data_IF_649923971471
#
_entry.id   IF_649923971471
#
_cell.length_a   1.000
_cell.length_b   1.000
_cell.length_c   1.000
_cell.angle_alpha   90.00
_cell.angle_beta   90.00
_cell.angle_gamma   90.00
#
_symmetry.space_group_name_H-M   'P 1'
#
loop_
_entity.id
_entity.type
_entity.pdbx_description
1 polymer ?
#
# COMPACT_ATOMS: atom_id res chain seq x y z
N UNK A 1 3.21 0.75 -20.62
CA UNK A 1 4.64 0.52 -20.01
C UNK A 1 4.77 -1.08 -20.11
N UNK A 2 5.31 -1.59 -21.36
CA UNK A 2 5.99 -3.10 -21.47
C UNK A 2 6.86 -3.26 -20.27
N UNK A 3 7.84 -2.33 -19.81
CA UNK A 3 8.80 -2.48 -18.56
C UNK A 3 8.45 -3.00 -17.43
N UNK A 4 7.22 -2.27 -17.04
CA UNK A 4 6.06 -2.68 -16.32
C UNK A 4 5.88 -4.28 -15.83
N UNK A 5 5.05 -4.85 -17.03
CA UNK A 5 4.94 -5.93 -17.27
C UNK A 5 5.68 -7.01 -17.21
N UNK A 6 6.56 -6.78 -17.73
CA UNK A 6 8.46 -7.61 -17.76
C UNK A 6 8.71 -7.69 -16.21
N UNK A 7 8.95 -6.51 -15.46
CA UNK A 7 8.37 -6.45 -14.05
C UNK A 7 8.24 -7.20 -13.36
N UNK A 8 6.76 -7.63 -13.22
CA UNK A 8 5.60 -7.74 -12.74
C UNK A 8 5.77 -9.51 -13.23
N UNK A 9 6.37 -9.72 -14.50
CA UNK A 9 6.05 -11.48 -14.71
C UNK A 9 7.57 -11.70 -13.89
N UNK A 10 8.69 -11.53 -13.56
CA UNK A 10 9.92 -11.52 -13.02
C UNK A 10 9.59 -11.67 -11.42
N UNK A 11 8.79 -11.08 -10.86
CA UNK A 11 8.14 -10.97 -9.50
C UNK A 11 7.57 -11.63 -9.09
N UNK A 12 6.54 -12.51 -10.26
CA UNK A 12 5.58 -13.32 -10.15
C UNK A 12 6.02 -14.49 -10.59
N UNK A 13 7.84 -14.77 -10.64
CA UNK A 13 8.39 -16.00 -11.33
C UNK A 13 8.29 -17.32 -9.99
N UNK A 14 7.09 -18.60 -10.34
CA UNK A 14 7.21 -19.78 -9.70
C UNK A 14 8.15 -20.12 -8.93
N UNK A 15 9.56 -19.95 -9.51
CA UNK A 15 11.30 -19.81 -9.04
C UNK A 15 11.03 -19.07 -8.01
N UNK A 16 11.31 -18.72 -6.29
CA UNK A 16 11.88 -17.58 -6.04
C UNK A 16 13.32 -17.33 -6.20
N UNK A 17 13.85 -18.20 -6.62
CA UNK A 17 15.37 -17.50 -6.99
C UNK A 17 15.38 -16.37 -8.32
N UNK A 18 14.76 -16.62 -9.06
CA UNK A 18 14.49 -16.13 -10.36
C UNK A 18 13.54 -14.46 -10.19
N UNK A 19 12.90 -14.17 -8.74
CA UNK A 19 12.31 -13.23 -8.67
C UNK A 19 13.20 -12.27 -8.03
N UNK A 20 13.10 -11.09 -8.46
CA UNK A 20 14.18 -10.00 -8.05
C UNK A 20 13.96 -9.74 -6.73
N UNK A 21 15.30 -9.00 -6.22
CA UNK A 21 15.67 -8.73 -5.08
C UNK A 21 15.19 -7.32 -4.89
N UNK A 22 14.76 -6.62 -3.65
CA UNK A 22 14.06 -5.54 -2.86
C UNK A 22 14.80 -4.55 -3.89
N UNK A 23 15.82 -4.24 -3.47
CA UNK A 23 17.36 -4.08 -4.38
C UNK A 23 17.02 -3.36 -5.72
N UNK A 24 17.39 -4.17 -6.64
CA UNK A 24 16.25 -4.37 -8.15
C UNK A 24 15.60 -4.04 -8.15
N UNK A 25 14.27 -3.91 -7.32
CA UNK A 25 13.14 -3.54 -7.42
C UNK A 25 12.90 -2.13 -7.20
N UNK A 26 13.47 -1.63 -6.48
CA UNK A 26 13.74 -0.12 -6.21
C UNK A 26 14.28 0.61 -7.05
N UNK A 27 15.53 -0.15 -7.57
CA UNK A 27 16.57 0.78 -8.37
C UNK A 27 15.42 1.12 -9.80
N UNK A 28 15.20 0.06 -10.35
CA UNK A 28 14.13 0.17 -11.13
C UNK A 28 12.88 1.28 -11.21
N UNK A 29 12.04 1.33 -9.81
CA UNK A 29 11.17 2.46 -9.52
C UNK A 29 11.57 3.46 -9.19
N UNK A 30 13.21 4.15 -8.49
CA UNK A 30 13.56 5.14 -9.01
C UNK A 30 13.73 5.63 -10.07
N UNK A 31 14.46 4.62 -10.96
CA UNK A 31 14.61 5.24 -13.03
C UNK A 31 13.13 5.31 -13.35
N UNK A 32 11.83 4.63 -13.04
CA UNK A 32 11.41 5.07 -13.92
C UNK A 32 10.37 6.45 -13.25
N UNK A 33 10.18 6.55 -11.94
CA UNK A 33 10.10 8.32 -11.02
C UNK A 33 10.84 9.23 -12.16
N UNK A 34 12.36 9.18 -12.59
CA UNK A 34 12.71 10.53 -13.19
C UNK A 34 12.51 10.22 -14.86
N UNK A 35 12.05 8.70 -14.88
CA UNK A 35 11.28 8.49 -16.57
C UNK A 35 10.11 8.89 -16.69
N UNK A 36 9.11 9.02 -15.68
CA UNK A 36 7.56 9.43 -15.36
C UNK A 36 6.99 9.87 -14.68
N UNK A 37 7.73 11.52 -14.33
CA UNK A 37 7.50 12.27 -13.51
C UNK A 37 6.09 12.02 -13.25
N UNK A 38 5.25 12.07 -11.69
CA UNK A 38 4.00 12.49 -11.59
C UNK A 38 3.71 13.72 -11.96
N UNK A 39 2.13 13.79 -12.50
CA UNK A 39 1.88 15.34 -12.39
C UNK A 39 1.59 15.38 -11.08
N UNK A 40 1.84 16.78 -10.99
CA UNK A 40 1.64 17.41 -9.06
C UNK A 40 0.20 17.85 -9.59
N UNK A 41 -0.38 18.78 -10.55
CA UNK A 41 -1.30 19.23 -11.15
C UNK A 41 -2.40 18.69 -11.18
N UNK A 42 -3.78 18.84 -9.55
CA UNK A 42 -4.43 17.40 -9.91
C UNK A 42 -5.23 18.18 -10.85
N UNK A 43 -5.48 18.80 -11.57
CA UNK A 43 -6.67 19.52 -12.99
C UNK A 43 -5.55 18.72 -13.95
N UNK A 44 -4.54 18.24 -13.89
CA UNK A 44 -3.98 17.25 -15.56
C UNK A 44 -4.01 16.35 -15.36
N UNK A 45 -4.54 15.79 -13.94
CA UNK A 45 -4.21 14.42 -13.88
C UNK A 45 -5.46 13.54 -14.74
N UNK A 46 -5.33 12.97 -15.08
CA UNK A 46 -6.38 11.67 -15.74
C UNK A 46 -7.21 11.14 -14.78
N UNK A 47 -8.88 11.76 -14.56
CA UNK A 47 -9.54 11.13 -13.48
C UNK A 47 -9.83 9.64 -13.44
N UNK A 48 -9.48 8.72 -12.75
CA UNK A 48 -9.70 7.70 -11.89
C UNK A 48 -11.15 7.58 -12.42
N UNK A 49 -11.59 6.32 -13.78
CA UNK A 49 -12.70 6.40 -14.11
C UNK A 49 -13.97 5.83 -12.85
N UNK A 50 -14.77 6.07 -12.39
CA UNK A 50 -16.01 5.76 -11.69
C UNK A 50 -16.85 4.45 -11.15
N UNK A 51 -16.05 3.54 -12.94
CA UNK A 51 -16.81 2.26 -12.68
C UNK A 51 -15.89 1.66 -11.93
N UNK A 52 -16.91 1.10 -11.14
CA UNK A 52 -16.68 0.46 -10.02
C UNK A 52 -16.13 -1.10 -10.98
N UNK A 53 -14.68 -1.96 -10.48
CA UNK A 53 -14.06 -2.68 -11.12
C UNK A 53 -15.28 -4.00 -11.16
N UNK A 54 -15.98 -4.68 -11.89
CA UNK A 54 -16.71 -5.83 -11.81
C UNK A 54 -15.26 -6.61 -10.95
N UNK A 55 -15.27 -6.76 -9.95
CA UNK A 55 -14.37 -7.62 -9.65
C UNK A 55 -14.49 -9.04 -9.36
N UNK A 56 -13.99 -9.40 -10.36
CA UNK A 56 -14.44 -10.88 -10.80
C UNK A 56 -13.23 -11.75 -10.16
N UNK A 57 -14.03 -12.11 -9.15
CA UNK A 57 -13.00 -13.15 -8.31
C UNK A 57 -12.67 -14.38 -8.87
N UNK A 58 -12.18 -15.10 -8.71
CA UNK A 58 -11.70 -16.24 -8.65
C UNK A 58 -12.93 -17.32 -8.17
N UNK A 59 -13.29 -18.22 -8.44
CA UNK A 59 -13.95 -19.46 -7.82
C UNK A 59 -13.34 -20.43 -6.82
N UNK A 60 -12.07 -19.98 -6.87
CA UNK A 60 -11.33 -20.85 -5.79
C UNK A 60 -10.05 -20.06 -5.13
N UNK A 61 -10.53 -18.72 -4.97
CA UNK A 61 -9.97 -17.63 -4.24
C UNK A 61 -9.80 -18.06 -2.92
N UNK A 62 -9.57 -17.96 -2.10
CA UNK A 62 -9.47 -18.07 -0.26
C UNK A 62 -9.72 -16.81 0.07
N UNK A 63 -8.86 -15.77 -0.64
CA UNK A 63 -9.16 -14.41 -0.68
C UNK A 63 -10.61 -13.28 -0.80
N UNK A 64 -11.49 -13.85 -0.02
CA UNK A 64 -12.56 -12.85 -0.28
C UNK A 64 -12.40 -11.46 -0.09
N UNK A 65 -12.19 -10.13 -0.64
CA UNK A 65 -11.58 -8.67 -0.71
C UNK A 65 -13.40 -8.18 -0.56
N UNK A 66 -13.61 -8.40 1.28
CA UNK A 66 -14.94 -7.72 1.15
C UNK A 66 -14.49 -6.05 1.28
N UNK A 67 -15.35 -5.30 0.42
CA UNK A 67 -14.91 -3.76 0.94
C UNK A 67 -15.50 -3.48 2.12
N UNK A 68 -14.72 -3.48 3.19
CA UNK A 68 -14.61 -2.77 4.56
C UNK A 68 -15.46 -1.48 4.49
N UNK A 69 -16.99 -1.00 4.39
CA UNK A 69 -17.01 -0.44 4.08
C UNK A 69 -17.60 0.19 6.17
N UNK A 70 -16.34 0.26 6.57
CA UNK A 70 -16.09 0.46 7.67
C UNK A 70 -15.73 2.25 8.00
N UNK A 71 -15.63 2.74 6.87
CA UNK A 71 -15.42 4.56 6.84
C UNK A 71 -16.22 5.36 8.41
N UNK A 72 -17.67 5.04 8.39
CA UNK A 72 -18.49 5.62 9.76
C UNK A 72 -18.21 5.06 10.79
N UNK A 73 -17.87 3.42 11.13
CA UNK A 73 -17.06 2.91 12.32
C UNK A 73 -15.57 3.44 12.58
N UNK A 74 -14.99 3.20 11.46
CA UNK A 74 -13.38 4.30 11.87
C UNK A 74 -13.96 5.55 12.23
N UNK A 75 -14.96 6.33 11.34
CA UNK A 75 -14.64 7.78 12.21
C UNK A 75 -15.52 7.65 13.85
N UNK A 76 -16.26 6.54 13.75
CA UNK A 76 -16.93 7.06 15.31
C UNK A 76 -15.59 6.10 16.08
N UNK A 77 -14.86 5.63 15.94
CA UNK A 77 -13.60 4.51 16.70
C UNK A 77 -12.67 6.02 16.69
N UNK A 78 -12.70 6.81 16.09
CA UNK A 78 -11.50 7.95 15.63
C UNK A 78 -12.15 8.78 17.12
N UNK A 79 -13.26 9.08 16.87
CA UNK A 79 -13.82 10.42 17.25
C UNK A 79 -14.47 10.25 19.07
N UNK A 80 -13.70 8.57 19.53
CA UNK A 80 -13.34 8.32 21.19
C UNK A 80 -12.13 9.30 21.44
N UNK A 81 -12.60 9.97 22.65
CA UNK A 81 -11.44 10.72 23.37
C UNK A 81 -10.23 9.84 23.96
N UNK A 82 -10.82 8.68 24.09
CA UNK A 82 -9.66 7.67 24.88
C UNK A 82 -8.47 7.56 23.75
N UNK A 83 -8.87 7.23 22.21
CA UNK A 83 -7.98 6.90 21.65
C UNK A 83 -7.49 8.10 20.90
N UNK A 84 -8.00 9.22 20.79
CA UNK A 84 -7.59 10.62 20.10
C UNK A 84 -5.98 11.02 20.41
N UNK A 85 -6.09 10.84 22.14
CA UNK A 85 -4.87 10.86 22.46
C UNK A 85 -3.55 10.48 22.19
N UNK A 86 -4.30 8.98 21.78
CA UNK A 86 -2.87 7.97 21.50
C UNK A 86 -2.46 8.27 20.09
N UNK A 87 -3.11 8.66 19.22
CA UNK A 87 -3.17 8.55 17.86
C UNK A 87 -1.76 10.36 17.67
N UNK A 88 -1.33 9.45 17.75
CA UNK A 88 0.32 10.83 17.11
C UNK A 88 -0.21 10.99 15.81
N UNK A 89 -0.80 12.28 15.12
CA UNK A 89 -0.51 12.36 13.65
C UNK A 89 0.72 13.16 13.69
N UNK A 90 1.44 12.84 13.03
CA UNK A 90 2.68 12.66 12.35
C UNK A 90 2.52 13.83 11.16
N UNK A 91 2.69 15.21 10.84
CA UNK A 91 2.71 16.16 10.23
C UNK A 91 3.96 15.83 9.60
N UNK A 92 4.05 15.47 8.43
CA UNK A 92 4.86 14.83 7.10
C UNK A 92 6.18 15.85 6.94
N UNK A 93 6.06 17.01 8.06
CA UNK A 93 7.29 18.04 7.58
C UNK A 93 8.36 18.31 9.14
N UNK A 94 8.55 16.95 9.39
CA UNK A 94 9.94 16.39 10.44
C UNK A 94 9.91 14.74 10.16
N UNK A 95 10.45 14.52 9.11
CA UNK A 95 11.42 13.20 8.53
C UNK A 95 13.05 12.97 9.44
N UNK A 96 13.02 13.83 10.64
CA UNK A 96 14.42 13.23 11.33
C UNK A 96 14.07 12.48 13.03
N UNK A 97 13.43 12.27 13.53
CA UNK A 97 13.94 11.86 15.49
C UNK A 97 13.28 10.64 15.57
N UNK A 98 12.20 9.70 15.10
CA UNK A 98 11.54 8.52 15.96
C UNK A 98 11.68 7.50 15.40
N UNK A 99 13.08 7.09 15.42
CA UNK A 99 12.75 5.56 14.57
C UNK A 99 13.71 4.64 15.71
N UNK A 100 13.41 5.33 17.00
CA UNK A 100 13.90 4.85 18.45
C UNK A 100 13.00 3.77 19.35
N UNK A 101 11.72 4.18 19.11
CA UNK A 101 10.46 3.62 20.03
C UNK A 101 9.53 2.75 19.40
N UNK A 102 10.03 2.27 18.93
CA UNK A 102 8.74 1.00 18.07
C UNK A 102 9.14 -0.39 17.92
N UNK A 103 10.74 -0.86 18.39
CA UNK A 103 11.36 -1.91 18.85
C UNK A 103 10.55 -2.87 19.70
N UNK A 104 9.37 -2.44 20.87
CA UNK A 104 8.83 -2.87 21.72
C UNK A 104 7.13 -3.96 21.47
N UNK A 105 6.77 -3.98 20.09
CA UNK A 105 5.56 -4.89 20.20
C UNK A 105 5.47 -5.71 18.89
N UNK A 106 6.45 -6.74 18.95
CA UNK A 106 6.35 -8.07 18.35
C UNK A 106 5.08 -8.75 19.08
N UNK A 107 3.51 -8.70 18.40
CA UNK A 107 2.87 -9.67 19.05
C UNK A 107 1.81 -9.90 17.57
N UNK A 108 2.42 -10.46 16.66
CA UNK A 108 1.86 -10.33 15.16
C UNK A 108 1.00 -11.85 15.23
N UNK A 109 0.60 -12.48 16.54
CA UNK A 109 0.35 -14.22 16.83
C UNK A 109 -1.44 -14.11 16.88
N UNK A 110 -2.45 -12.94 16.01
CA UNK A 110 -4.04 -13.09 15.38
C UNK A 110 -4.21 -13.28 14.27
N UNK A 111 -2.89 -13.89 13.29
CA UNK A 111 -3.43 -14.11 12.21
C UNK A 111 -3.17 -15.51 11.64
N UNK A 112 -3.98 -16.16 12.14
CA UNK A 112 -4.68 -17.60 11.34
C UNK A 112 -5.89 -17.72 10.75
N UNK A 113 -6.57 -18.15 9.50
CA UNK A 113 -7.34 -18.06 8.53
C UNK A 113 -8.26 -19.13 9.70
#
# INVERSE_FOLDING_TARGET
MPEYVELMKRCWDNNPEKRPTVDEVEDIFGKWDTTYPMEEEEEKRIPVPENEPEIAYHLKSCYTSRKFNYSAKLNEMLSQDELSNKIVIIDDKNDDRISKELDEQDELDDCII
#
